data_IF_848006201941
#
_entry.id   IF_848006201941
#
_cell.length_a   1.000
_cell.length_b   1.000
_cell.length_c   1.000
_cell.angle_alpha   90.00
_cell.angle_beta   90.00
_cell.angle_gamma   90.00
#
_symmetry.space_group_name_H-M   'P 1'
#
loop_
_entity.id
_entity.type
_entity.pdbx_description
1 polymer ?
#
# COMPACT_ATOMS: atom_id res chain seq x y z
N UNK A 1 -6.52 29.28 3.64
CA UNK A 1 -6.71 27.55 3.86
C UNK A 1 -8.03 27.40 3.33
N UNK A 2 -7.34 26.29 2.72
CA UNK A 2 -8.94 25.30 1.69
C UNK A 2 -9.52 24.19 2.40
N UNK A 3 -10.67 24.15 2.99
CA UNK A 3 -11.26 23.01 3.42
C UNK A 3 -11.13 22.13 2.32
N UNK A 4 -10.85 20.99 2.36
CA UNK A 4 -10.53 19.81 1.64
C UNK A 4 -11.57 19.05 2.08
N UNK A 5 -12.76 19.25 0.73
CA UNK A 5 -13.63 18.22 0.88
C UNK A 5 -13.70 16.85 1.06
N UNK A 6 -12.88 16.64 0.96
CA UNK A 6 -11.84 14.12 0.80
C UNK A 6 -12.16 13.94 2.56
N UNK A 7 -12.12 14.72 3.26
CA UNK A 7 -12.92 13.93 4.61
C UNK A 7 -13.99 12.73 5.17
N UNK A 8 -15.12 13.78 4.13
CA UNK A 8 -16.28 13.66 4.67
C UNK A 8 -16.51 11.97 3.38
N UNK A 9 -16.24 12.17 1.86
CA UNK A 9 -16.56 11.07 1.00
C UNK A 9 -15.40 9.79 1.77
N UNK A 10 -14.29 9.95 2.10
CA UNK A 10 -13.55 8.94 2.85
C UNK A 10 -14.32 8.61 3.80
N UNK A 11 -14.62 9.41 5.09
CA UNK A 11 -15.27 9.01 6.09
C UNK A 11 -16.75 7.70 5.62
N UNK A 12 -17.70 8.51 4.63
CA UNK A 12 -18.44 7.58 3.85
C UNK A 12 -18.48 6.55 3.00
N UNK A 13 -17.09 6.38 2.42
CA UNK A 13 -16.72 5.34 2.09
C UNK A 13 -16.59 3.82 2.46
N UNK A 14 -15.70 4.25 3.87
CA UNK A 14 -15.00 3.57 4.87
C UNK A 14 -16.35 2.76 5.49
N UNK A 15 -17.61 3.60 5.43
CA UNK A 15 -18.95 3.01 6.18
C UNK A 15 -19.82 2.12 5.40
N UNK A 16 -19.88 2.51 4.08
CA UNK A 16 -20.69 1.70 3.42
C UNK A 16 -20.11 0.61 2.27
N UNK A 17 -18.98 0.58 1.84
CA UNK A 17 -17.77 -0.48 1.84
C UNK A 17 -17.16 -0.79 2.93
N UNK A 18 -17.05 -2.33 3.64
CA UNK A 18 -16.70 -2.71 4.63
C UNK A 18 -15.16 -2.92 4.06
N UNK A 19 -14.31 -2.62 4.41
CA UNK A 19 -12.97 -2.84 3.86
C UNK A 19 -12.40 -4.83 4.10
N UNK A 20 -12.13 -5.43 3.03
CA UNK A 20 -12.35 -6.90 3.38
C UNK A 20 -11.27 -7.25 2.99
N UNK A 21 -10.25 -8.41 3.64
CA UNK A 21 -9.18 -8.76 3.07
C UNK A 21 -8.96 -9.26 1.78
N UNK A 22 -7.91 -8.95 1.15
CA UNK A 22 -7.89 -9.15 -0.23
C UNK A 22 -7.15 -10.53 0.16
N UNK A 23 -6.74 -11.29 0.33
CA UNK A 23 -6.30 -12.33 0.45
C UNK A 23 -7.23 -13.51 1.05
N UNK A 24 -8.09 -13.54 1.77
CA UNK A 24 -8.80 -14.25 2.64
C UNK A 24 -10.11 -13.98 2.61
N UNK A 25 -10.43 -13.07 2.27
CA UNK A 25 -12.17 -12.42 2.42
C UNK A 25 -12.82 -11.58 4.27
N UNK A 26 -11.93 -12.47 4.93
CA UNK A 26 -12.33 -11.83 6.40
C UNK A 26 -12.29 -10.53 6.23
N UNK A 27 -12.63 -10.00 7.64
CA UNK A 27 -12.77 -8.54 7.96
C UNK A 27 -11.41 -7.30 7.91
N UNK A 28 -11.57 -6.90 7.12
CA UNK A 28 -9.85 -6.37 7.15
C UNK A 28 -9.89 -5.30 8.24
N UNK A 29 -8.43 -4.93 8.62
CA UNK A 29 -8.48 -3.92 9.86
C UNK A 29 -7.53 -2.61 9.29
N UNK A 30 -7.91 -1.80 10.77
CA UNK A 30 -6.82 -0.51 10.34
C UNK A 30 -6.72 0.07 9.39
N UNK A 31 -7.94 0.25 8.86
CA UNK A 31 -8.18 1.17 7.72
C UNK A 31 -7.52 0.69 6.31
N UNK A 32 -7.27 -1.20 6.19
CA UNK A 32 -6.42 -1.64 5.08
C UNK A 32 -7.50 -2.42 4.46
N UNK A 33 -7.41 -2.86 3.45
CA UNK A 33 -8.20 -3.99 2.91
C UNK A 33 -7.15 -5.62 3.18
N UNK A 34 -7.06 -5.53 4.05
CA UNK A 34 -5.68 -6.97 5.03
C UNK A 34 -6.43 -7.01 6.18
N UNK A 35 -6.48 -8.28 6.45
CA UNK A 35 -7.00 -8.21 8.24
C UNK A 35 -5.60 -8.64 9.10
N UNK A 36 -5.44 -8.86 9.96
CA UNK A 36 -4.21 -8.81 10.47
C UNK A 36 -3.19 -10.35 10.90
N UNK A 37 -3.74 -11.36 10.73
CA UNK A 37 -3.34 -12.73 10.57
C UNK A 37 -2.67 -12.61 8.96
N UNK A 38 -3.17 -12.21 8.03
CA UNK A 38 -2.89 -12.14 6.62
C UNK A 38 -1.51 -10.80 6.76
N UNK A 39 -1.91 -9.72 7.40
CA UNK A 39 -0.98 -9.10 7.12
C UNK A 39 0.41 -9.53 7.67
N UNK A 40 0.03 -10.08 9.11
CA UNK A 40 1.65 -10.89 9.98
C UNK A 40 2.29 -12.09 8.59
N UNK A 41 1.49 -12.45 8.13
CA UNK A 41 2.01 -13.79 6.92
C UNK A 41 2.62 -13.23 5.75
N UNK A 42 2.32 -12.03 5.38
CA UNK A 42 3.38 -11.49 4.16
C UNK A 42 4.72 -11.69 4.18
N UNK A 43 5.12 -11.84 3.23
CA UNK A 43 6.51 -11.51 2.62
C UNK A 43 6.92 -10.16 2.79
N UNK A 44 6.82 -9.18 3.59
CA UNK A 44 7.46 -8.11 3.80
C UNK A 44 8.66 -8.01 2.42
N UNK A 45 8.57 -6.72 1.85
CA UNK A 45 9.84 -6.88 0.75
C UNK A 45 10.71 -5.39 1.53
N UNK A 46 11.59 -5.84 2.74
CA UNK A 46 12.18 -4.56 2.99
C UNK A 46 13.28 -4.10 2.31
N UNK A 47 13.85 -4.65 1.74
CA UNK A 47 14.74 -4.18 0.09
C UNK A 47 13.92 -4.05 -1.28
N UNK A 48 13.54 -2.85 -1.54
CA UNK A 48 12.77 -2.56 -2.67
C UNK A 48 13.00 -1.82 -3.08
N UNK A 49 12.71 -1.08 -4.54
CA UNK A 49 13.01 0.16 -5.67
C UNK A 49 11.95 0.65 -5.51
N UNK A 50 12.24 1.95 -4.59
CA UNK A 50 11.43 3.18 -4.42
C UNK A 50 10.20 3.53 -5.50
N UNK A 51 10.49 3.40 -6.75
CA UNK A 51 10.22 3.83 -8.04
C UNK A 51 9.14 2.37 -8.59
N UNK A 52 9.28 1.17 -8.19
CA UNK A 52 8.83 0.25 -9.13
C UNK A 52 8.01 -0.98 -8.22
N UNK A 53 8.69 -1.19 -6.93
CA UNK A 53 8.49 -1.88 -5.66
C UNK A 53 9.37 -2.95 -5.68
N UNK A 54 10.45 -3.18 -7.39
CA UNK A 54 11.32 -4.71 -7.53
C UNK A 54 12.23 -5.15 -6.74
N UNK A 55 12.05 -6.24 -5.62
CA UNK A 55 13.25 -6.76 -4.63
C UNK A 55 14.40 -6.50 -5.24
N UNK A 56 14.97 -6.00 -3.98
CA UNK A 56 16.60 -6.31 -4.15
C UNK A 56 17.15 -6.70 -3.26
N UNK A 57 18.60 -6.93 -3.65
CA UNK A 57 19.52 -8.02 -2.63
C UNK A 57 20.21 -6.79 -1.69
N UNK A 58 19.91 -5.92 -1.87
CA UNK A 58 20.54 -4.83 -0.83
C UNK A 58 19.79 -3.30 -1.07
N UNK A 59 19.46 -2.69 0.39
CA UNK A 59 18.57 -1.79 0.31
C UNK A 59 19.33 -0.33 -0.86
N UNK A 60 18.62 0.12 -2.12
CA UNK A 60 18.91 1.31 -2.78
C UNK A 60 18.07 1.63 -3.33
N UNK A 61 17.89 3.15 -3.34
CA UNK A 61 17.04 3.89 -3.63
C UNK A 61 16.27 4.00 -5.52
N UNK A 62 16.71 3.13 -5.88
CA UNK A 62 16.76 2.30 -7.05
C UNK A 62 16.85 1.18 -7.95
N UNK A 63 16.60 0.37 -7.98
CA UNK A 63 16.70 -1.01 -9.54
C UNK A 63 17.90 -0.50 -10.25
N UNK A 64 18.94 -0.86 -10.66
CA UNK A 64 19.61 -0.82 -12.24
C UNK A 64 18.50 -0.24 -13.30
N UNK A 65 17.39 -1.11 -13.47
CA UNK A 65 16.40 -0.41 -14.44
C UNK A 65 15.74 1.05 -14.44
N UNK A 66 15.58 1.51 -12.75
CA UNK A 66 15.25 2.84 -12.67
C UNK A 66 15.73 3.68 -12.99
N UNK A 67 17.34 3.18 -12.34
CA UNK A 67 18.33 4.27 -12.42
C UNK A 67 18.85 5.11 -13.49
N UNK A 68 18.71 4.30 -15.03
CA UNK A 68 19.13 4.44 -16.16
C UNK A 68 17.60 5.49 -16.76
N UNK A 69 16.01 5.33 -16.17
CA UNK A 69 15.17 5.63 -16.90
C UNK A 69 14.79 7.55 -16.43
N UNK A 70 14.86 8.35 -17.50
CA UNK A 70 14.43 9.48 -16.98
C UNK A 70 13.65 10.03 -16.11
N UNK A 71 13.65 10.80 -15.38
CA UNK A 71 12.65 11.26 -14.64
C UNK A 71 11.33 11.82 -15.11
N UNK A 72 9.57 11.81 -14.47
CA UNK A 72 8.88 11.61 -15.50
C UNK A 72 8.68 13.00 -15.08
#
# INVERSE_FOLDING_TARGET
MSDRPGGFFSALGRALLPLRCLACQEPGAAGLDLCPACRAALPWNHSACARCALPLPRPAPRCGRCAGARPP
#
